data_IF_958564818591
#
_entry.id   IF_958564818591
#
_cell.length_a   1.000
_cell.length_b   1.000
_cell.length_c   1.000
_cell.angle_alpha   90.00
_cell.angle_beta   90.00
_cell.angle_gamma   90.00
#
_symmetry.space_group_name_H-M   'P 1'
#
loop_
_entity.id
_entity.type
_entity.pdbx_description
1 polymer ?
#
# COMPACT_ATOMS: atom_id res chain seq x y z
N UNK A 1 -4.37 -4.65 22.72
CA UNK A 1 -4.18 -5.27 21.91
C UNK A 1 -3.13 -5.59 21.30
N UNK A 2 -2.81 -7.00 20.72
CA UNK A 2 -1.13 -7.44 19.86
C UNK A 2 -1.65 -6.65 18.03
N UNK A 3 -0.22 -6.43 18.34
CA UNK A 3 0.23 -5.71 16.88
C UNK A 3 0.73 -6.76 16.18
N UNK A 4 0.63 -6.78 14.75
CA UNK A 4 0.89 -7.91 13.73
C UNK A 4 1.34 -7.12 12.53
N UNK A 5 2.91 -7.76 12.12
CA UNK A 5 2.87 -7.23 10.48
C UNK A 5 2.19 -8.08 9.58
N UNK A 6 1.67 -7.37 8.62
CA UNK A 6 0.66 -8.15 7.59
C UNK A 6 0.96 -7.89 6.28
N UNK A 7 1.97 -8.98 5.45
CA UNK A 7 2.44 -8.63 4.00
C UNK A 7 1.13 -8.92 2.94
N UNK A 8 0.91 -7.84 2.61
CA UNK A 8 0.32 -8.79 0.74
C UNK A 8 1.06 -8.31 0.05
N UNK A 9 0.75 -8.88 -1.13
CA UNK A 9 0.69 -8.65 -2.55
C UNK A 9 -0.58 -7.83 -3.14
N UNK A 10 -0.50 -6.93 -3.84
CA UNK A 10 -1.63 -6.63 -4.54
C UNK A 10 -1.21 -6.44 -6.11
N UNK A 11 -2.53 -6.66 -6.96
CA UNK A 11 -2.34 -6.84 -8.77
C UNK A 11 -3.30 -5.82 -8.75
N UNK A 12 -2.60 -4.90 -10.19
CA UNK A 12 -3.71 -4.03 -10.42
C UNK A 12 -3.56 -4.44 -12.70
N UNK A 13 -4.37 -4.30 -12.88
CA UNK A 13 -4.32 -3.66 -14.41
C UNK A 13 -4.53 -2.85 -14.91
N UNK A 14 -3.60 -2.27 -15.55
CA UNK A 14 -3.27 -0.59 -16.03
C UNK A 14 -3.60 -0.48 -17.17
N UNK A 15 -3.87 0.48 -18.09
CA UNK A 15 -4.52 0.79 -19.28
C UNK A 15 -3.87 2.41 -19.66
N UNK A 16 -3.30 1.91 -20.50
CA UNK A 16 -2.42 3.27 -21.06
C UNK A 16 -2.83 3.92 -22.40
N UNK A 17 -3.30 5.23 -22.70
CA UNK A 17 -3.30 5.23 -23.87
C UNK A 17 -1.75 6.74 -24.08
N UNK A 18 -1.44 6.15 -24.92
CA UNK A 18 0.20 6.88 -25.37
C UNK A 18 0.14 7.32 -26.77
N UNK A 19 0.52 8.34 -27.20
CA UNK A 19 1.00 9.22 -28.42
C UNK A 19 2.43 8.85 -29.08
N UNK A 20 2.95 7.75 -29.66
CA UNK A 20 4.15 7.36 -30.33
C UNK A 20 4.00 7.02 -32.11
N UNK A 21 5.80 7.50 -31.69
CA UNK A 21 5.62 7.05 -33.50
C UNK A 21 5.99 5.28 -34.04
N UNK A 22 5.55 4.29 -33.04
CA UNK A 22 5.59 3.25 -32.96
C UNK A 22 5.50 2.25 -31.93
N UNK A 23 4.99 1.02 -31.92
CA UNK A 23 4.69 0.42 -30.74
C UNK A 23 6.09 0.03 -29.40
N UNK A 24 6.88 -0.24 -29.78
CA UNK A 24 8.42 -0.18 -28.62
C UNK A 24 8.29 1.46 -28.23
N UNK A 25 8.01 2.29 -28.65
CA UNK A 25 8.50 3.65 -28.17
C UNK A 25 7.05 3.68 -27.33
N UNK A 26 5.28 3.30 -27.93
CA UNK A 26 4.66 3.57 -26.68
C UNK A 26 4.64 2.53 -25.29
N UNK A 27 5.46 1.65 -25.74
CA UNK A 27 5.48 0.77 -24.62
C UNK A 27 6.43 1.21 -23.50
N UNK A 28 7.43 1.94 -24.00
CA UNK A 28 8.12 2.64 -23.41
C UNK A 28 7.64 4.01 -22.51
N UNK A 29 7.46 4.71 -23.22
CA UNK A 29 6.36 5.47 -22.73
C UNK A 29 5.45 4.76 -22.02
N UNK A 30 4.32 4.38 -21.69
CA UNK A 30 3.76 3.63 -20.83
C UNK A 30 4.60 3.27 -19.24
N UNK A 31 5.28 2.16 -19.57
CA UNK A 31 6.06 1.95 -18.54
C UNK A 31 6.50 3.23 -17.64
N UNK A 32 6.97 4.51 -18.09
CA UNK A 32 7.38 5.83 -17.29
C UNK A 32 6.75 6.39 -16.97
N UNK A 33 5.31 6.38 -17.27
CA UNK A 33 4.31 7.39 -17.68
C UNK A 33 2.90 6.67 -16.33
N UNK A 34 2.66 7.98 -15.74
CA UNK A 34 1.08 7.56 -15.25
C UNK A 34 0.18 6.80 -16.17
N UNK A 35 -0.63 6.07 -15.27
CA UNK A 35 -1.55 5.23 -15.90
C UNK A 35 -2.99 6.37 -15.89
N UNK A 36 -3.70 5.89 -17.16
CA UNK A 36 -5.32 7.03 -17.58
C UNK A 36 -6.22 5.49 -16.34
N UNK A 37 -6.28 4.27 -16.57
CA UNK A 37 -7.09 3.89 -15.94
C UNK A 37 -6.54 2.52 -14.88
N UNK A 38 -6.90 2.25 -13.89
CA UNK A 38 -6.43 0.70 -13.32
C UNK A 38 -7.44 -0.03 -12.69
N UNK A 39 -7.38 -1.13 -12.69
CA UNK A 39 -8.37 -1.99 -11.93
C UNK A 39 -7.71 -2.96 -11.41
N UNK A 40 -8.36 -2.79 -10.08
CA UNK A 40 -7.65 -3.73 -8.31
C UNK A 40 -8.25 -5.09 -8.80
N UNK A 41 -7.08 -6.36 -9.17
CA UNK A 41 -7.58 -7.27 -9.52
C UNK A 41 -7.71 -8.46 -8.33
N UNK A 42 -6.42 -8.13 -7.55
CA UNK A 42 -6.86 -8.53 -6.07
C UNK A 42 -6.01 -8.63 -5.45
N UNK A 43 -5.64 -9.16 -3.95
CA UNK A 43 -4.81 -9.01 -3.15
C UNK A 43 -4.43 -10.59 -2.55
N UNK A 44 -3.07 -10.90 -1.95
CA UNK A 44 -2.87 -12.07 -2.11
C UNK A 44 -2.15 -11.82 -0.70
N UNK A 45 -2.48 -12.59 0.69
CA UNK A 45 -1.90 -12.58 1.67
C UNK A 45 -0.57 -13.24 1.53
N UNK A 46 0.72 -12.77 1.92
CA UNK A 46 1.72 -13.08 1.55
C UNK A 46 2.32 -14.03 3.05
N UNK A 47 2.05 -13.14 4.01
CA UNK A 47 2.80 -13.39 5.34
C UNK A 47 1.99 -12.86 6.86
N UNK A 48 1.89 -13.40 7.75
CA UNK A 48 1.12 -12.48 8.93
C UNK A 48 1.89 -12.53 9.96
N UNK A 49 2.47 -12.02 10.51
CA UNK A 49 3.52 -12.16 11.85
C UNK A 49 3.40 -11.20 12.98
N UNK A 50 3.58 -11.61 14.50
CA UNK A 50 3.57 -10.58 15.34
C UNK A 50 4.55 -10.05 15.32
N UNK A 51 4.20 -8.34 15.57
CA UNK A 51 5.14 -7.23 15.28
C UNK A 51 6.27 -7.25 16.28
N UNK A 52 7.42 -6.78 15.27
CA UNK A 52 9.20 -6.82 16.28
C UNK A 52 9.24 -5.69 15.38
N UNK A 53 10.18 -5.07 16.62
CA UNK A 53 10.50 -4.08 15.70
C UNK A 53 11.97 -4.23 14.74
N UNK A 54 12.74 -5.65 14.96
CA UNK A 54 13.69 -5.36 14.38
C UNK A 54 13.24 -6.30 12.84
N UNK A 55 12.10 -6.76 12.45
CA UNK A 55 11.18 -6.92 11.55
C UNK A 55 11.14 -5.91 10.64
N UNK A 56 10.23 -4.69 11.62
CA UNK A 56 9.92 -3.28 11.44
C UNK A 56 10.99 -2.44 10.54
N UNK A 57 12.50 -3.00 10.83
CA UNK A 57 13.69 -2.34 10.90
C UNK A 57 13.86 -2.95 9.13
N UNK A 58 14.00 -3.96 8.96
CA UNK A 58 14.32 -4.91 7.61
C UNK A 58 13.18 -4.44 6.55
N UNK A 59 12.15 -4.14 7.07
CA UNK A 59 11.34 -3.80 5.94
C UNK A 59 11.40 -1.85 5.41
N UNK A 60 11.86 -1.35 6.63
CA UNK A 60 12.60 0.28 6.35
C UNK A 60 13.45 0.01 5.37
N UNK A 61 14.57 -0.89 5.35
CA UNK A 61 16.17 -1.03 4.74
C UNK A 61 15.39 -1.53 3.02
N UNK A 62 14.68 -2.26 2.92
CA UNK A 62 14.32 -2.74 1.50
C UNK A 62 12.69 -1.86 1.24
N UNK A 63 12.57 -0.85 1.45
CA UNK A 63 11.70 0.43 0.98
C UNK A 63 12.20 1.45 0.71
N UNK A 64 11.44 2.06 -0.11
CA UNK A 64 11.65 3.67 -0.37
C UNK A 64 10.31 4.41 0.40
N UNK A 65 9.20 4.02 0.48
CA UNK A 65 8.12 4.63 1.40
C UNK A 65 7.75 3.31 2.38
N UNK A 66 7.77 3.71 3.07
CA UNK A 66 6.98 3.40 4.28
C UNK A 66 6.41 3.86 5.79
N UNK A 67 4.97 3.43 5.82
CA UNK A 67 4.38 4.06 6.68
C UNK A 67 4.51 2.88 8.04
N UNK A 68 5.31 4.49 8.86
CA UNK A 68 5.79 3.94 9.74
C UNK A 68 4.56 3.19 11.29
N UNK A 69 3.08 4.15 11.21
CA UNK A 69 2.26 3.55 12.18
C UNK A 69 1.80 2.71 12.33
N UNK A 70 0.62 2.63 12.45
CA UNK A 70 -0.38 1.41 12.72
C UNK A 70 -1.70 1.62 12.03
N UNK A 71 -2.46 0.86 11.90
CA UNK A 71 -3.94 0.87 11.64
C UNK A 71 -4.63 -0.43 12.74
N UNK A 72 -5.56 0.63 13.26
CA UNK A 72 -6.66 -0.20 14.04
C UNK A 72 -8.10 -0.01 13.76
N UNK A 73 -8.91 -0.41 14.13
CA UNK A 73 -10.47 -0.47 13.92
C UNK A 73 -10.83 -0.30 15.65
N UNK A 74 -11.31 1.04 15.43
CA UNK A 74 -11.70 1.82 16.52
C UNK A 74 -13.59 2.41 16.04
N UNK A 75 -14.58 2.25 16.93
CA UNK A 75 -15.72 2.61 17.04
C UNK A 75 -15.98 2.20 15.41
N UNK A 76 -15.82 1.13 14.71
CA UNK A 76 -16.53 0.61 13.67
C UNK A 76 -15.36 1.26 12.59
N UNK A 77 -14.59 1.72 12.16
CA UNK A 77 -13.40 2.71 11.40
C UNK A 77 -12.40 1.77 11.53
N UNK A 78 -11.88 1.99 10.81
CA UNK A 78 -10.30 1.65 10.43
C UNK A 78 -9.57 3.29 10.57
N UNK A 79 -8.80 3.09 11.57
CA UNK A 79 -8.10 4.08 12.31
C UNK A 79 -6.70 4.41 11.69
N UNK A 80 -5.87 5.32 11.66
CA UNK A 80 -4.39 5.36 11.27
C UNK A 80 -3.63 5.94 12.46
N UNK A 81 -2.73 5.52 13.21
CA UNK A 81 -2.08 6.65 13.79
C UNK A 81 -0.79 6.24 13.74
N UNK A 82 0.20 7.15 14.70
CA UNK A 82 1.33 7.00 14.59
C UNK A 82 2.49 6.74 15.59
N UNK A 83 3.46 6.17 15.58
CA UNK A 83 4.39 5.03 16.60
C UNK A 83 3.53 5.41 17.64
N UNK A 84 3.71 6.29 17.95
CA UNK A 84 3.46 6.62 19.69
C UNK A 84 2.21 7.08 19.82
N UNK A 85 1.11 6.44 19.18
CA UNK A 85 -0.61 6.31 19.17
C UNK A 85 -1.30 7.44 18.94
N UNK A 86 -0.64 8.48 18.53
CA UNK A 86 -1.20 9.98 17.91
C UNK A 86 -2.11 9.31 16.70
N UNK A 87 -3.35 10.36 16.24
CA UNK A 87 -3.56 10.21 15.13
C UNK A 87 -2.81 10.69 13.99
N UNK A 88 -2.81 10.21 12.94
CA UNK A 88 -2.09 10.57 11.90
C UNK A 88 -3.31 11.61 10.79
N UNK A 89 -3.17 12.79 10.96
CA UNK A 89 -3.54 14.00 10.13
C UNK A 89 -4.04 13.77 8.93
N UNK A 90 -2.98 13.30 8.47
CA UNK A 90 -2.73 12.84 6.76
C UNK A 90 -3.59 11.81 6.25
N UNK A 91 -3.85 10.83 7.24
CA UNK A 91 -5.04 9.76 6.63
C UNK A 91 -6.16 9.97 7.19
N UNK A 92 -6.95 10.18 6.97
CA UNK A 92 -8.23 10.30 7.88
C UNK A 92 -9.25 8.67 7.91
N UNK A 93 -10.06 8.37 9.05
CA UNK A 93 -10.76 7.72 9.78
C UNK A 93 -11.59 6.92 8.09
N UNK A 94 -11.65 5.76 7.52
CA UNK A 94 -12.28 4.96 7.39
C UNK A 94 -13.65 4.14 7.46
N UNK A 95 -14.33 3.54 6.71
CA UNK A 95 -15.33 2.83 6.91
C UNK A 95 -14.74 1.50 6.56
N UNK A 96 -14.69 0.15 7.31
CA UNK A 96 -14.59 -0.85 7.26
C UNK A 96 -15.42 -1.90 7.57
N UNK A 97 -15.24 -3.05 6.79
CA UNK A 97 -16.34 -4.04 6.98
C UNK A 97 -15.59 -5.27 7.43
N UNK A 98 -15.87 -6.04 8.78
CA UNK A 98 -14.89 -7.05 9.30
C UNK A 98 -16.11 -8.08 9.22
#
# INVERSE_FOLDING_TARGET
MPKFIVETLQTFHECHVVEAENEEQATKIAENSDYNASLHLGTTLVDVQKFSESKLKRWRERESYFFEGYAAVEDGRLVYRKPDGALNGNMPAQEINL
#
